data_IF_216904805819
#
_entry.id   IF_216904805819
#
_cell.length_a   1.000
_cell.length_b   1.000
_cell.length_c   1.000
_cell.angle_alpha   90.00
_cell.angle_beta   90.00
_cell.angle_gamma   90.00
#
_symmetry.space_group_name_H-M   'P 1'
#
loop_
_entity.id
_entity.type
_entity.pdbx_description
1 polymer ?
#
# COMPACT_ATOMS: atom_id res chain seq x y z
N UNK A 1 7.62 -14.41 19.83
CA UNK A 1 7.77 -16.40 20.19
C UNK A 1 7.14 -16.54 18.57
N UNK A 2 8.30 -17.72 18.29
CA UNK A 2 8.07 -18.54 17.03
C UNK A 2 6.99 -18.83 16.85
N UNK A 3 5.86 -18.76 15.91
CA UNK A 3 5.14 -19.30 15.67
C UNK A 3 5.56 -20.99 14.37
N UNK A 4 5.02 -21.80 14.89
CA UNK A 4 5.40 -23.42 14.15
C UNK A 4 5.27 -23.39 12.82
N UNK A 5 6.63 -23.24 12.29
CA UNK A 5 7.09 -23.81 10.93
C UNK A 5 6.96 -25.09 10.66
N UNK A 6 5.08 -25.55 10.50
CA UNK A 6 5.19 -26.73 9.73
C UNK A 6 5.61 -26.44 8.45
N UNK A 7 6.68 -27.69 8.19
CA UNK A 7 6.70 -27.71 7.07
C UNK A 7 5.58 -28.56 6.40
N UNK A 8 5.67 -27.92 4.53
CA UNK A 8 4.36 -28.07 3.88
C UNK A 8 4.54 -30.00 3.63
N UNK A 9 5.76 -30.49 3.75
CA UNK A 9 5.91 -31.93 4.64
C UNK A 9 4.53 -32.61 5.36
N UNK A 10 3.96 -31.74 6.55
CA UNK A 10 2.87 -31.96 7.18
C UNK A 10 1.37 -31.62 6.51
N UNK A 11 1.62 -30.74 5.43
CA UNK A 11 0.46 -30.04 4.83
C UNK A 11 -0.02 -30.99 3.96
N UNK A 12 0.63 -31.65 3.39
CA UNK A 12 0.11 -33.09 2.14
C UNK A 12 -0.45 -34.31 3.19
N UNK A 13 -1.03 -33.57 4.33
CA UNK A 13 -2.27 -34.69 4.65
C UNK A 13 -3.62 -34.56 3.98
N UNK A 14 -4.25 -35.48 4.01
CA UNK A 14 -5.51 -36.00 3.33
C UNK A 14 -6.25 -34.56 3.32
N UNK A 15 -6.50 -33.49 4.17
CA UNK A 15 -6.82 -32.00 3.95
C UNK A 15 -6.83 -31.57 2.50
N UNK A 16 -5.42 -31.53 2.16
CA UNK A 16 -5.12 -31.09 0.54
C UNK A 16 -5.87 -31.81 -0.55
N UNK A 17 -5.87 -33.01 -0.15
CA UNK A 17 -6.93 -33.77 -1.35
C UNK A 17 -8.38 -33.08 -1.14
N UNK A 18 -8.95 -32.53 -0.67
CA UNK A 18 -10.20 -31.48 -0.28
C UNK A 18 -10.37 -30.46 -1.15
N UNK A 19 -9.37 -29.79 -0.81
CA UNK A 19 -9.12 -28.48 -1.36
C UNK A 19 -8.07 -28.03 -2.42
N UNK A 20 -7.17 -29.42 -3.20
CA UNK A 20 -6.27 -29.51 -4.38
C UNK A 20 -7.36 -29.44 -5.41
N UNK A 21 -8.38 -28.37 -6.01
CA UNK A 21 -9.36 -28.07 -6.55
C UNK A 21 -8.82 -26.65 -7.13
N UNK A 22 -8.59 -26.09 -8.17
CA UNK A 22 -8.50 -24.95 -8.07
C UNK A 22 -9.45 -24.55 -8.14
N UNK A 23 -10.76 -24.74 -8.53
CA UNK A 23 -12.23 -23.98 -8.58
C UNK A 23 -12.63 -23.79 -7.03
N UNK A 24 -12.27 -24.42 -5.92
CA UNK A 24 -13.02 -24.18 -4.60
C UNK A 24 -12.45 -22.64 -4.55
N UNK A 25 -13.26 -21.83 -3.81
CA UNK A 25 -12.92 -20.55 -3.56
C UNK A 25 -13.55 -20.34 -2.20
N UNK A 26 -13.05 -19.83 -1.47
CA UNK A 26 -13.56 -19.20 0.15
C UNK A 26 -14.53 -18.01 -0.27
N UNK A 27 -14.78 -17.33 0.63
CA UNK A 27 -16.09 -16.47 0.54
C UNK A 27 -15.64 -15.18 -0.26
N UNK A 28 -14.04 -14.84 0.08
CA UNK A 28 -13.04 -13.70 -0.61
C UNK A 28 -13.04 -14.04 -2.27
N UNK A 29 -13.10 -15.28 -2.73
CA UNK A 29 -13.03 -15.42 -4.18
C UNK A 29 -11.69 -16.34 -3.91
N UNK A 30 -10.90 -16.39 -3.02
CA UNK A 30 -9.53 -17.34 -2.95
C UNK A 30 -9.21 -18.35 -2.71
N UNK A 31 -8.42 -18.97 -3.76
CA UNK A 31 -8.11 -20.73 -3.47
C UNK A 31 -6.83 -20.60 -2.85
N UNK A 32 -6.06 -21.49 -2.93
CA UNK A 32 -5.14 -22.55 -2.29
C UNK A 32 -3.80 -21.41 -2.22
N UNK A 33 -3.76 -20.54 -3.34
CA UNK A 33 -2.29 -19.97 -3.75
C UNK A 33 -2.28 -18.85 -2.66
N UNK A 34 -3.59 -18.33 -2.67
CA UNK A 34 -3.61 -16.57 -2.04
C UNK A 34 -3.60 -16.96 -0.14
N UNK A 35 -3.44 -18.54 0.34
CA UNK A 35 -2.80 -18.76 1.70
C UNK A 35 -1.53 -17.75 2.21
N UNK A 36 -1.63 -17.22 3.42
CA UNK A 36 -0.25 -16.37 3.38
C UNK A 36 0.44 -18.21 4.82
N UNK A 37 1.18 -18.69 3.58
CA UNK A 37 2.09 -19.40 3.67
C UNK A 37 3.15 -19.27 2.86
N UNK A 38 4.69 -19.32 3.25
CA UNK A 38 5.51 -19.55 2.52
C UNK A 38 5.79 -20.32 1.95
N UNK A 39 5.82 -20.37 0.34
CA UNK A 39 5.87 -21.32 -0.58
C UNK A 39 7.24 -21.46 -1.02
N UNK A 40 7.38 -22.51 -0.86
CA UNK A 40 8.88 -22.70 -2.01
C UNK A 40 8.33 -23.39 -3.34
N UNK A 41 9.65 -23.58 -3.99
CA UNK A 41 9.61 -23.78 -5.62
C UNK A 41 9.01 -25.03 -5.65
N UNK A 42 9.12 -26.32 -4.98
CA UNK A 42 8.70 -27.56 -5.11
C UNK A 42 7.29 -27.27 -4.95
N UNK A 43 6.65 -26.76 -3.72
CA UNK A 43 4.93 -26.45 -3.69
C UNK A 43 4.56 -25.32 -4.80
N UNK A 44 4.80 -24.05 -5.45
CA UNK A 44 4.62 -23.79 -6.35
C UNK A 44 4.36 -24.46 -7.91
N UNK A 45 5.61 -25.17 -7.80
CA UNK A 45 5.39 -26.33 -9.13
C UNK A 45 4.18 -27.22 -8.96
N UNK A 46 4.19 -28.18 -7.67
CA UNK A 46 3.19 -29.01 -7.61
C UNK A 46 1.79 -28.04 -7.69
N UNK A 47 1.66 -27.12 -6.96
CA UNK A 47 0.05 -26.24 -7.34
C UNK A 47 -0.17 -25.71 -8.83
N UNK A 48 1.02 -25.39 -9.50
CA UNK A 48 0.91 -24.70 -11.20
C UNK A 48 0.78 -26.45 -12.14
N UNK A 49 1.02 -27.12 -11.43
CA UNK A 49 0.81 -28.46 -12.32
C UNK A 49 -0.32 -29.20 -11.94
N UNK A 50 -1.20 -28.78 -11.18
CA UNK A 50 -2.44 -29.12 -10.49
C UNK A 50 -3.53 -28.13 -10.93
N UNK A 51 -2.96 -27.46 -11.74
CA UNK A 51 -3.87 -26.59 -12.66
C UNK A 51 -4.26 -24.81 -11.52
N UNK A 52 -3.76 -24.74 -10.43
CA UNK A 52 -3.67 -23.45 -10.00
C UNK A 52 -2.79 -22.57 -10.48
N UNK A 53 -3.62 -21.45 -10.79
CA UNK A 53 -3.31 -20.27 -11.71
C UNK A 53 -2.89 -19.35 -10.58
N UNK A 54 -1.73 -18.67 -11.09
CA UNK A 54 -0.71 -17.70 -10.37
C UNK A 54 -1.04 -16.20 -10.36
N UNK A 55 -2.09 -16.00 -11.49
CA UNK A 55 -2.89 -14.83 -11.72
C UNK A 55 -4.15 -14.91 -10.97
N UNK A 56 -4.38 -16.27 -10.22
CA UNK A 56 -6.15 -15.95 -9.53
C UNK A 56 -6.73 -15.20 -9.14
N UNK A 57 -8.18 -14.36 -9.63
CA UNK A 57 -8.48 -13.52 -8.75
C UNK A 57 -9.29 -13.53 -7.62
N UNK A 58 -9.17 -12.46 -7.12
CA UNK A 58 -9.73 -12.57 -5.86
C UNK A 58 -11.20 -12.33 -5.92
N UNK A 59 -12.09 -11.67 -5.23
CA UNK A 59 -13.24 -10.87 -5.46
C UNK A 59 -12.89 -9.23 -5.44
N UNK A 60 -11.98 -8.99 -5.27
CA UNK A 60 -11.11 -7.69 -5.14
C UNK A 60 -10.71 -7.68 -6.73
N UNK A 61 -10.36 -8.28 -7.85
CA UNK A 61 -9.63 -8.45 -8.67
C UNK A 61 -8.09 -8.99 -8.31
N UNK A 62 -7.85 -9.04 -6.71
CA UNK A 62 -6.41 -8.71 -6.48
C UNK A 62 -5.90 -10.21 -6.75
N UNK A 63 -4.97 -10.59 -7.43
CA UNK A 63 -4.11 -11.75 -7.59
C UNK A 63 -3.51 -12.03 -6.44
N UNK A 64 -2.40 -13.18 -6.09
CA UNK A 64 -2.00 -13.80 -4.85
C UNK A 64 -0.84 -12.89 -4.33
N UNK A 65 -0.19 -12.38 -5.54
CA UNK A 65 1.01 -11.30 -5.31
C UNK A 65 0.92 -9.88 -4.59
N UNK A 66 -0.77 -9.36 -4.44
CA UNK A 66 -0.95 -8.22 -3.59
C UNK A 66 -0.99 -8.50 -2.15
N UNK A 67 -0.89 -9.98 -1.79
CA UNK A 67 -1.02 -10.06 0.00
C UNK A 67 0.71 -10.45 0.10
N UNK A 68 1.54 -10.56 -0.92
CA UNK A 68 2.50 -10.61 -0.48
C UNK A 68 3.46 -9.58 0.44
N UNK A 69 4.16 -9.88 0.81
CA UNK A 69 5.23 -9.19 1.94
C UNK A 69 6.75 -9.46 1.95
N UNK A 70 6.41 -11.12 1.99
CA UNK A 70 7.60 -11.28 2.20
C UNK A 70 8.74 -11.39 0.70
N UNK A 71 9.86 -10.97 0.80
CA UNK A 71 10.92 -10.86 -0.59
C UNK A 71 11.10 -12.17 -1.30
N UNK A 72 11.21 -13.19 -0.83
CA UNK A 72 11.09 -14.32 -1.26
C UNK A 72 9.81 -14.76 -2.06
N UNK A 73 8.74 -14.92 -1.12
CA UNK A 73 7.80 -15.19 -1.50
C UNK A 73 7.68 -14.33 -2.83
N UNK A 74 7.74 -13.01 -3.04
CA UNK A 74 7.55 -12.26 -3.46
C UNK A 74 7.99 -12.21 -5.43
N UNK A 75 9.64 -12.58 -5.19
CA UNK A 75 10.40 -13.25 -5.88
C UNK A 75 9.87 -14.38 -6.72
N UNK A 76 9.63 -15.37 -5.68
CA UNK A 76 9.36 -16.70 -6.79
C UNK A 76 7.86 -16.86 -6.85
N UNK A 77 6.57 -15.71 -6.46
CA UNK A 77 5.65 -15.53 -7.75
C UNK A 77 5.96 -14.73 -8.70
N UNK A 78 6.77 -13.90 -8.72
CA UNK A 78 7.26 -13.19 -10.34
C UNK A 78 8.10 -14.62 -11.18
N UNK A 79 8.93 -15.47 -10.35
CA UNK A 79 9.68 -16.52 -10.95
C UNK A 79 8.48 -17.23 -11.72
N UNK A 80 7.79 -17.64 -11.20
CA UNK A 80 6.40 -18.46 -11.49
C UNK A 80 5.35 -17.64 -12.37
N UNK A 81 5.65 -16.80 -12.80
CA UNK A 81 4.47 -15.54 -13.88
C UNK A 81 3.54 -14.82 -13.68
N UNK A 82 3.80 -14.52 -11.56
CA UNK A 82 2.98 -13.65 -11.22
C UNK A 82 3.23 -12.20 -11.95
N UNK A 83 2.34 -11.36 -12.62
CA UNK A 83 1.81 -10.58 -13.19
C UNK A 83 1.52 -9.07 -12.47
N UNK A 84 3.04 -8.40 -12.37
CA UNK A 84 3.25 -7.06 -11.41
C UNK A 84 2.47 -6.30 -12.14
N UNK A 85 2.22 -6.18 -13.40
CA UNK A 85 1.33 -4.99 -14.28
C UNK A 85 -0.26 -5.06 -13.76
N UNK A 86 -0.86 -6.31 -12.98
CA UNK A 86 -2.01 -6.59 -12.93
C UNK A 86 -2.79 -5.66 -11.98
N UNK A 87 -4.01 -5.35 -12.88
CA UNK A 87 -4.74 -3.93 -11.80
C UNK A 87 -5.69 -4.87 -11.18
N UNK A 88 -6.46 -4.67 -9.86
CA UNK A 88 -7.79 -4.95 -9.31
C UNK A 88 -9.05 -4.01 -10.09
N UNK A 89 -9.86 -4.42 -9.26
CA UNK A 89 -11.64 -4.12 -9.65
C UNK A 89 -11.06 -2.23 -9.09
N UNK A 90 -10.18 -1.68 -8.99
CA UNK A 90 -10.02 -0.45 -8.11
C UNK A 90 -9.40 0.06 -9.63
N UNK A 91 -8.69 -0.52 -10.21
CA UNK A 91 -7.81 0.20 -11.45
C UNK A 91 -5.97 0.08 -10.73
N UNK A 92 -6.24 -0.67 -9.35
CA UNK A 92 -5.05 -0.19 -8.38
C UNK A 92 -4.14 -1.45 -9.33
N UNK A 93 -2.48 -1.24 -9.43
CA UNK A 93 -1.69 -1.81 -8.72
C UNK A 93 -0.89 -2.18 -7.59
N UNK A 94 0.09 -2.63 -8.09
CA UNK A 94 1.15 -2.95 -6.81
C UNK A 94 1.51 -1.71 -5.92
N UNK A 95 1.72 -0.79 -6.84
CA UNK A 95 2.23 0.49 -6.02
C UNK A 95 1.36 0.97 -5.25
N UNK A 96 -0.01 1.28 -5.51
CA UNK A 96 -1.40 1.64 -4.28
C UNK A 96 -1.40 0.72 -2.62
N UNK A 97 -0.26 -0.18 -3.30
CA UNK A 97 -0.24 -1.17 -1.45
C UNK A 97 0.71 -1.03 -0.76
N UNK A 98 0.74 -0.91 0.49
CA UNK A 98 1.88 -0.81 1.32
C UNK A 98 2.74 -2.34 1.04
N UNK A 99 3.99 -2.20 1.16
CA UNK A 99 4.82 -3.54 0.63
C UNK A 99 6.35 -2.89 1.69
N UNK A 100 7.26 -4.42 1.26
CA UNK A 100 8.24 -4.11 2.05
C UNK A 100 9.27 -3.36 0.57
N UNK A 101 10.01 -2.41 1.42
CA UNK A 101 11.19 -1.66 0.30
C UNK A 101 11.82 -2.47 -0.87
N UNK A 102 12.44 -3.45 -0.75
CA UNK A 102 12.74 -4.49 -1.15
C UNK A 102 11.77 -5.17 -2.45
N UNK A 103 10.56 -5.06 -2.23
CA UNK A 103 9.89 -5.89 -3.15
C UNK A 103 9.33 -4.51 -4.06
N UNK A 104 8.99 -3.07 -3.54
CA UNK A 104 9.01 -2.03 -4.53
C UNK A 104 10.02 -1.65 -5.08
N UNK A 105 11.24 -2.04 -4.72
CA UNK A 105 12.41 -1.66 -5.32
C UNK A 105 12.77 -2.86 -6.49
N UNK A 106 12.29 -3.96 -6.69
CA UNK A 106 11.89 -4.69 -7.60
C UNK A 106 11.19 -4.32 -8.42
N UNK A 107 9.66 -4.27 -8.14
CA UNK A 107 8.74 -3.46 -9.07
C UNK A 107 9.38 -2.25 -10.07
N UNK A 108 9.76 -1.28 -9.17
CA UNK A 108 10.53 -0.41 -9.62
C UNK A 108 11.74 -0.82 -11.07
N UNK A 109 12.49 -1.89 -10.96
CA UNK A 109 13.19 -2.40 -11.80
C UNK A 109 12.41 -3.46 -13.06
N UNK A 110 11.48 -4.20 -12.49
CA UNK A 110 10.75 -4.67 -13.05
C UNK A 110 9.66 -4.09 -14.41
N UNK A 111 9.51 -2.51 -14.32
CA UNK A 111 9.06 -1.99 -15.48
C UNK A 111 7.44 -1.83 -14.85
N UNK A 112 7.07 -1.30 -13.65
CA UNK A 112 5.47 -1.47 -13.16
C UNK A 112 5.03 -0.40 -13.76
N UNK A 113 4.22 -0.24 -14.04
CA UNK A 113 3.16 1.08 -14.88
C UNK A 113 2.88 1.47 -13.93
N UNK A 114 3.48 3.21 -13.53
CA UNK A 114 3.54 4.10 -12.43
C UNK A 114 2.15 5.18 -12.78
N UNK A 115 1.66 4.82 -14.13
CA UNK A 115 0.83 6.28 -14.79
C UNK A 115 -0.55 5.97 -14.47
N UNK A 116 -0.91 4.66 -13.66
CA UNK A 116 -2.22 4.47 -13.18
C UNK A 116 -2.55 5.28 -12.17
N UNK A 117 -3.81 5.63 -12.19
CA UNK A 117 -4.76 6.50 -11.56
C UNK A 117 -6.13 5.31 -10.49
N UNK A 118 -6.38 5.44 -9.42
CA UNK A 118 -7.80 5.06 -8.73
C UNK A 118 -9.52 5.58 -9.47
N UNK A 119 -10.00 5.08 -9.43
CA UNK A 119 -11.54 5.90 -9.60
C UNK A 119 -11.47 6.69 -8.88
N UNK A 120 -10.80 7.68 -8.06
CA UNK A 120 -11.03 8.91 -7.89
C UNK A 120 -9.97 9.77 -8.65
N UNK A 121 -9.14 9.31 -9.29
CA UNK A 121 -8.12 9.76 -10.25
C UNK A 121 -6.55 10.49 -9.02
N UNK A 122 -6.61 9.60 -8.38
CA UNK A 122 -5.51 9.83 -7.78
C UNK A 122 -4.55 8.34 -7.77
N UNK A 123 -3.23 8.95 -8.32
CA UNK A 123 -2.00 8.03 -8.81
C UNK A 123 -1.05 7.21 -7.19
N UNK A 124 -0.44 6.22 -7.33
CA UNK A 124 0.27 6.06 -6.18
C UNK A 124 0.92 6.95 -5.62
N UNK A 125 1.32 7.67 -5.58
CA UNK A 125 2.28 9.20 -5.06
C UNK A 125 0.96 9.69 -4.10
N UNK A 126 -0.56 9.27 -4.18
CA UNK A 126 -1.53 10.02 -3.27
C UNK A 126 -1.73 8.85 -2.20
N UNK A 127 -1.42 7.88 -2.00
CA UNK A 127 -1.15 6.45 -1.34
C UNK A 127 -0.53 6.29 -0.72
N UNK A 128 -0.66 5.30 0.54
CA UNK A 128 -0.06 4.76 1.71
C UNK A 128 1.43 4.28 1.29
N UNK A 129 1.92 4.06 0.24
CA UNK A 129 3.02 3.16 -0.11
C UNK A 129 3.67 4.46 -0.37
N UNK A 130 3.68 5.28 -0.84
CA UNK A 130 5.09 6.36 -1.26
C UNK A 130 5.23 6.98 0.00
N UNK A 131 3.60 7.56 1.10
CA UNK A 131 4.02 7.99 2.49
C UNK A 131 4.87 7.11 3.27
N UNK A 132 4.75 6.22 3.19
CA UNK A 132 5.60 5.38 4.40
C UNK A 132 7.14 5.12 3.67
N UNK A 133 7.53 4.77 2.52
CA UNK A 133 8.81 4.61 2.20
C UNK A 133 9.30 5.50 0.65
N UNK A 134 9.33 7.04 0.97
CA UNK A 134 9.43 7.86 -0.18
C UNK A 134 10.85 7.96 -0.77
N UNK A 135 11.76 7.54 0.41
CA UNK A 135 13.05 7.26 -0.43
C UNK A 135 13.28 6.24 -1.93
N UNK A 136 12.52 5.23 -1.95
CA UNK A 136 12.78 3.82 -2.57
C UNK A 136 12.33 4.66 -3.58
N UNK A 137 11.49 5.43 -4.06
CA UNK A 137 11.09 6.04 -5.35
C UNK A 137 12.28 7.37 -5.90
N UNK A 138 12.48 8.15 -5.05
CA UNK A 138 14.09 9.09 -5.30
C UNK A 138 14.25 8.91 -6.26
N UNK A 139 15.44 8.16 -6.68
CA UNK A 139 15.86 7.98 -7.83
C UNK A 139 15.17 7.48 -9.04
N UNK A 140 13.55 7.76 -8.95
CA UNK A 140 12.68 7.19 -10.35
C UNK A 140 11.89 8.45 -10.74
N UNK A 141 11.97 9.04 -9.69
CA UNK A 141 10.45 10.54 -9.87
C UNK A 141 11.07 11.70 -10.50
N UNK A 142 11.13 12.49 -11.73
CA UNK A 142 11.74 12.93 -12.53
C UNK A 142 10.53 14.22 -12.17
N UNK A 143 11.54 15.33 -12.46
CA UNK A 143 10.13 16.97 -12.36
C UNK A 143 9.20 16.77 -13.62
N UNK A 144 9.77 16.16 -14.92
CA UNK A 144 9.10 15.76 -16.36
C UNK A 144 7.84 15.14 -16.08
N UNK A 145 8.16 14.11 -15.19
CA UNK A 145 6.40 13.65 -14.51
C UNK A 145 4.93 14.95 -14.03
N UNK A 146 4.88 15.77 -15.22
CA UNK A 146 3.77 16.84 -14.47
C UNK A 146 2.65 15.57 -13.74
N UNK A 147 2.98 15.92 -12.62
CA UNK A 147 1.46 15.28 -11.91
C UNK A 147 1.02 16.41 -11.07
N UNK A 148 -0.27 16.66 -11.02
CA UNK A 148 -0.72 17.41 -9.77
C UNK A 148 -1.29 16.84 -8.87
N UNK A 149 -1.08 15.93 -8.05
CA UNK A 149 -0.69 15.10 -6.85
C UNK A 149 -1.68 15.52 -5.84
N UNK A 150 -2.72 14.96 -5.52
CA UNK A 150 -3.92 15.17 -4.25
C UNK A 150 -3.87 14.57 -3.18
N UNK A 151 -2.97 15.60 -2.00
CA UNK A 151 -2.41 14.92 -0.94
C UNK A 151 -4.08 14.72 -0.10
N UNK A 152 -4.77 13.86 -0.11
CA UNK A 152 -5.99 13.65 0.92
C UNK A 152 -5.64 12.55 2.44
N UNK A 153 -4.15 11.92 2.16
CA UNK A 153 -3.89 11.86 3.50
C UNK A 153 -2.67 11.62 4.25
N UNK A 154 -2.79 11.82 6.00
CA UNK A 154 -1.09 12.51 6.52
C UNK A 154 -1.22 11.16 7.21
N UNK A 155 0.39 10.45 6.76
CA UNK A 155 0.86 9.37 8.04
C UNK A 155 2.11 9.93 8.60
N UNK A 156 2.64 9.43 9.50
CA UNK A 156 3.75 9.95 10.25
C UNK A 156 4.73 10.53 9.59
N UNK A 157 5.52 9.45 8.22
CA UNK A 157 6.40 9.80 7.66
C UNK A 157 5.71 10.87 6.49
N UNK A 158 5.05 11.21 6.02
CA UNK A 158 4.21 12.06 4.98
C UNK A 158 4.95 13.80 5.24
N UNK A 159 5.70 13.93 5.97
CA UNK A 159 6.72 15.45 5.59
C UNK A 159 8.29 14.65 4.62
N UNK A 160 8.65 13.68 4.63
CA UNK A 160 9.74 13.74 3.67
C UNK A 160 9.21 13.02 2.40
N UNK A 161 7.79 12.77 2.14
CA UNK A 161 7.21 11.99 1.29
C UNK A 161 7.12 13.83 0.05
N UNK A 162 6.68 14.94 1.28
CA UNK A 162 6.40 15.87 0.23
C UNK A 162 7.62 16.98 0.07
N UNK A 163 8.33 16.53 0.82
CA UNK A 163 10.14 16.98 0.94
C UNK A 163 10.58 16.78 -0.51
N UNK A 164 10.23 15.12 -0.63
CA UNK A 164 11.13 14.52 -1.92
C UNK A 164 9.96 15.21 -3.15
N UNK A 165 8.68 15.64 -3.47
CA UNK A 165 8.04 15.59 -4.09
C UNK A 165 8.28 17.44 -4.68
N UNK A 166 8.41 18.01 -3.46
CA UNK A 166 9.50 19.57 -3.82
C UNK A 166 10.38 19.67 -4.53
N UNK A 167 11.98 18.85 -4.09
CA UNK A 167 13.22 18.63 -4.07
C UNK A 167 13.34 18.01 -5.67
N UNK A 168 11.94 17.21 -6.13
CA UNK A 168 11.81 17.21 -7.58
C UNK A 168 11.00 18.02 -8.10
N UNK A 169 10.50 18.83 -7.83
CA UNK A 169 9.22 20.11 -8.81
C UNK A 169 8.46 19.53 -9.05
N UNK A 170 7.74 18.26 -7.93
CA UNK A 170 6.11 17.92 -8.60
C UNK A 170 5.40 18.37 -7.81
N UNK A 171 4.26 19.13 -8.68
CA UNK A 171 3.11 19.64 -7.80
C UNK A 171 2.15 18.85 -7.28
N UNK A 172 1.75 19.16 -6.01
CA UNK A 172 0.56 18.82 -5.37
C UNK A 172 -0.06 19.64 -4.50
N UNK A 173 -1.24 19.41 -4.22
CA UNK A 173 -2.07 20.06 -3.79
C UNK A 173 -2.96 19.54 -2.13
N UNK A 174 -3.62 20.28 -1.70
CA UNK A 174 -4.23 19.60 -0.24
C UNK A 174 -5.70 18.96 -1.42
N UNK A 175 -6.51 17.92 -0.89
CA UNK A 175 -7.84 17.82 -0.68
C UNK A 175 -8.61 18.68 0.07
N UNK A 176 -10.26 18.75 -0.08
CA UNK A 176 -10.47 19.42 0.84
C UNK A 176 -11.31 19.00 2.22
N UNK A 177 -10.78 17.22 2.47
CA UNK A 177 -10.76 16.34 2.94
C UNK A 177 -9.48 15.77 3.44
N UNK A 178 -8.74 16.09 4.21
CA UNK A 178 -7.69 15.50 4.51
C UNK A 178 -7.67 13.97 5.87
N UNK A 179 -7.37 12.76 5.88
CA UNK A 179 -7.58 12.36 6.43
C UNK A 179 -5.84 12.00 7.32
N UNK A 180 -5.75 11.85 8.64
CA UNK A 180 -4.33 11.39 9.53
C UNK A 180 -4.47 10.50 9.98
N UNK A 181 -3.80 9.43 9.16
CA UNK A 181 -3.53 8.05 10.03
C UNK A 181 -3.02 7.62 11.19
N UNK A 182 -3.02 8.89 12.24
CA UNK A 182 -2.23 8.86 13.51
C UNK A 182 -2.98 9.57 14.11
N UNK A 183 -2.97 9.70 16.03
CA UNK A 183 -3.63 10.83 16.48
C UNK A 183 -2.47 11.89 16.59
N UNK A 184 -2.81 13.31 15.82
CA UNK A 184 -1.67 13.99 16.46
C UNK A 184 -2.14 14.87 17.88
N UNK A 185 -2.77 14.85 18.18
CA UNK A 185 -2.85 14.86 19.71
C UNK A 185 -2.35 14.27 20.74
N UNK A 186 -1.89 12.54 20.45
CA UNK A 186 -1.73 11.76 21.24
C UNK A 186 0.24 11.91 20.64
N UNK A 187 0.11 11.74 19.52
CA UNK A 187 1.52 11.86 19.11
C UNK A 187 1.93 13.59 18.07
N UNK A 188 2.25 14.25 18.23
CA UNK A 188 2.14 15.63 17.84
C UNK A 188 3.19 15.61 16.47
N UNK A 189 4.81 15.03 17.15
CA UNK A 189 5.63 15.13 16.38
C UNK A 189 5.40 15.25 14.57
N UNK A 190 4.79 14.40 14.70
CA UNK A 190 5.01 13.67 12.91
C UNK A 190 3.80 15.09 12.03
N UNK A 191 2.83 15.39 13.10
CA UNK A 191 2.31 16.17 12.22
C UNK A 191 2.49 17.59 11.80
N UNK A 192 3.32 17.97 13.24
CA UNK A 192 4.47 19.21 13.74
C UNK A 192 5.50 19.33 12.46
N UNK A 193 6.04 18.36 12.31
CA UNK A 193 7.24 18.19 11.01
C UNK A 193 6.48 18.23 9.58
N UNK A 194 5.21 18.40 9.67
CA UNK A 194 4.88 18.00 8.21
C UNK A 194 3.83 19.59 7.90
N UNK A 195 2.94 19.99 9.38
CA UNK A 195 2.52 21.65 9.21
C UNK A 195 3.55 22.69 8.66
N UNK A 196 4.55 23.06 8.53
CA UNK A 196 5.22 23.69 7.93
C UNK A 196 5.26 23.60 5.96
N UNK A 197 5.36 22.37 5.66
CA UNK A 197 5.03 22.22 4.14
C UNK A 197 3.25 22.59 4.15
N UNK A 198 2.75 21.87 4.84
CA UNK A 198 1.39 22.29 4.63
C UNK A 198 0.69 23.67 4.34
N UNK A 199 1.48 24.46 5.08
CA UNK A 199 1.52 25.77 5.28
C UNK A 199 1.67 26.44 4.15
N UNK A 200 2.29 26.00 2.97
CA UNK A 200 3.45 26.46 2.03
C UNK A 200 2.24 25.96 1.09
N UNK A 201 1.75 25.04 0.88
CA UNK A 201 0.85 24.66 -0.27
C UNK A 201 -0.87 25.81 0.16
N UNK A 202 -0.81 26.38 -0.92
CA UNK A 202 -2.06 27.41 -0.84
C UNK A 202 -3.17 26.37 -0.23
N UNK A 203 -3.41 25.57 0.97
CA UNK A 203 -4.69 24.91 1.32
C UNK A 203 -5.85 25.82 1.27
N UNK A 204 -7.14 25.03 0.59
CA UNK A 204 -8.22 25.94 0.38
C UNK A 204 -8.59 25.95 2.00
N UNK A 205 -8.81 27.55 2.34
CA UNK A 205 -9.10 27.52 4.22
C UNK A 205 -10.91 26.58 4.58
N UNK A 206 -11.49 25.94 3.22
CA UNK A 206 -12.35 25.00 3.77
C UNK A 206 -11.86 23.66 3.81
N UNK A 207 -10.58 23.42 3.64
CA UNK A 207 -9.96 21.84 3.85
C UNK A 207 -10.35 21.98 5.22
N UNK A 208 -10.39 20.60 5.79
CA UNK A 208 -10.97 19.79 6.80
C UNK A 208 -9.87 18.43 7.29
N UNK A 209 -9.16 18.44 8.24
CA UNK A 209 -8.55 17.29 8.39
C UNK A 209 -9.17 16.63 9.69
N UNK A 210 -8.98 15.06 9.64
CA UNK A 210 -9.62 14.18 10.68
C UNK A 210 -9.08 13.28 10.88
N UNK A 211 -8.93 12.60 11.73
CA UNK A 211 -8.11 11.64 12.71
C UNK A 211 -9.50 10.60 13.62
N UNK A 212 -9.09 9.69 13.99
CA UNK A 212 -9.80 8.84 15.05
C UNK A 212 -8.68 8.95 16.49
N UNK A 213 -9.16 9.26 17.89
CA UNK A 213 -8.59 9.05 18.59
C UNK A 213 -8.91 7.74 19.23
N UNK A 214 -7.78 7.20 20.05
CA UNK A 214 -7.73 5.95 20.52
C UNK A 214 -9.20 5.68 21.87
N UNK A 215 -8.67 6.62 22.23
CA UNK A 215 -10.59 6.02 23.36
C UNK A 215 -11.69 5.71 22.98
N UNK A 216 -12.44 6.56 21.87
CA UNK A 216 -13.66 6.20 21.83
C UNK A 216 -14.05 6.06 20.03
N UNK A 217 -13.19 5.84 19.07
CA UNK A 217 -12.84 6.11 17.74
C UNK A 217 -14.25 6.92 17.64
N UNK A 218 -14.14 8.61 17.90
CA UNK A 218 -14.27 9.51 17.16
C UNK A 218 -13.38 9.76 16.77
N UNK A 219 -14.06 10.39 15.06
CA UNK A 219 -13.82 11.36 13.97
C UNK A 219 -13.77 12.75 14.02
N UNK A 220 -12.40 12.80 14.88
CA UNK A 220 -12.51 14.84 14.78
C UNK A 220 -12.56 15.04 13.97
N UNK A 221 -12.94 16.97 13.75
CA UNK A 221 -13.17 17.25 12.71
C UNK A 221 -12.15 18.72 12.79
N UNK A 222 -11.21 19.37 12.12
CA UNK A 222 -10.44 20.51 11.87
C UNK A 222 -9.80 21.25 10.86
N UNK A 223 -9.82 22.64 11.10
CA UNK A 223 -9.44 23.20 10.06
C UNK A 223 -7.65 23.08 10.54
N UNK A 224 -6.51 23.53 9.52
CA UNK A 224 -5.47 23.59 10.12
C UNK A 224 -5.08 24.54 11.14
N UNK A 225 -5.98 25.44 11.10
CA UNK A 225 -5.58 26.38 12.25
C UNK A 225 -5.78 26.24 13.61
N UNK A 226 -7.48 24.87 13.60
CA UNK A 226 -7.31 24.97 14.83
C UNK A 226 -6.71 23.27 15.45
N UNK A 227 -6.29 22.39 14.79
CA UNK A 227 -5.90 21.40 14.62
C UNK A 227 -3.87 22.49 15.60
N UNK A 228 -3.57 23.27 14.34
CA UNK A 228 -2.44 23.77 15.26
C UNK A 228 -2.62 23.99 16.49
N UNK A 229 -3.57 24.69 16.56
CA UNK A 229 -3.54 25.48 18.47
C UNK A 229 -3.93 24.39 19.28
N UNK A 230 -4.23 22.86 19.04
CA UNK A 230 -4.30 22.00 19.97
C UNK A 230 -3.30 21.25 20.13
N UNK A 231 -2.26 21.25 19.09
CA UNK A 231 -1.04 20.91 19.39
C UNK A 231 0.15 21.53 19.91
N UNK A 232 0.18 22.59 19.81
CA UNK A 232 0.70 23.23 20.46
C UNK A 232 0.43 23.72 21.97
N UNK A 233 -0.98 23.00 22.59
CA UNK A 233 -1.45 22.95 23.88
C UNK A 233 -1.23 21.78 25.05
N UNK A 234 -1.18 21.07 23.86
CA UNK A 234 -0.42 19.22 25.21
C UNK A 234 1.07 19.41 25.19
#
# INVERSE_FOLDING_TARGET
MAAHYDSIQSVFSELIRQYSNPSNKNEKGQNLIFKDYTWNMSDLESLTKNGFNINSTDNFGKTPIFYCKDKIQFRLLILFGANINHVDNEGKNLLFYVNEPENVELMLKLDINKNLTDIKNHCFLSHELFHTIPDVFSSQLKSTEKTNIEIFQVFTNTHNCLKLLNEKEIKFFLSKKVHINFDPLLNPVPFQKTLGLLKEIEASPDTKFTFYSDENKICNLYTLHQLEKKISKG
#
